data_IF_977818569438
#
_entry.id   IF_977818569438
#
_cell.length_a   1.000
_cell.length_b   1.000
_cell.length_c   1.000
_cell.angle_alpha   90.00
_cell.angle_beta   90.00
_cell.angle_gamma   90.00
#
_symmetry.space_group_name_H-M   'P 1'
#
loop_
_entity.id
_entity.type
_entity.pdbx_description
1 polymer ?
#
# COMPACT_ATOMS: atom_id res chain seq x y z
N UNK A 1 -5.13 -27.53 5.11
CA UNK A 1 -6.13 -27.12 4.32
C UNK A 1 -5.30 -26.59 3.10
N UNK A 2 -5.71 -27.79 2.05
CA UNK A 2 -5.06 -27.30 0.97
C UNK A 2 -5.77 -26.60 0.29
N UNK A 3 -5.30 -24.88 0.06
CA UNK A 3 -6.30 -23.93 -0.95
C UNK A 3 -5.29 -24.43 -2.35
N UNK A 4 -6.35 -24.68 -3.31
CA UNK A 4 -6.34 -24.69 -4.86
C UNK A 4 -6.14 -23.43 -4.91
N UNK A 5 -4.86 -23.16 -5.81
CA UNK A 5 -5.02 -21.74 -5.85
C UNK A 5 -4.82 -21.88 -7.91
N UNK A 6 -5.38 -21.42 -8.10
CA UNK A 6 -5.24 -21.27 -10.48
C UNK A 6 -4.81 -20.09 -10.39
N UNK A 7 -4.55 -19.70 -11.39
CA UNK A 7 -3.95 -18.47 -12.51
C UNK A 7 -2.65 -18.19 -12.32
N UNK A 8 -1.85 -16.97 -12.55
CA UNK A 8 -1.00 -16.48 -12.93
C UNK A 8 -0.79 -15.55 -11.98
N UNK A 9 0.53 -14.97 -11.39
CA UNK A 9 0.87 -13.70 -10.97
C UNK A 9 1.85 -13.24 -11.80
N UNK A 10 1.43 -12.22 -12.55
CA UNK A 10 3.20 -11.71 -13.50
C UNK A 10 3.95 -10.62 -12.94
N UNK A 11 5.04 -10.51 -12.33
CA UNK A 11 5.66 -9.49 -12.31
C UNK A 11 6.92 -9.06 -13.28
N UNK A 12 6.64 -8.31 -14.19
CA UNK A 12 7.73 -7.90 -15.25
C UNK A 12 7.64 -8.83 -15.72
N UNK A 13 6.53 -9.52 -16.29
CA UNK A 13 5.74 -10.37 -17.35
C UNK A 13 6.52 -12.11 -17.11
N UNK A 14 7.20 -12.48 -15.58
CA UNK A 14 7.58 -13.34 -14.91
C UNK A 14 6.61 -13.95 -14.37
N UNK A 15 6.37 -14.94 -14.15
CA UNK A 15 5.40 -15.89 -13.16
C UNK A 15 6.09 -15.90 -11.62
N UNK A 16 5.17 -15.18 -10.70
CA UNK A 16 5.93 -15.30 -9.26
C UNK A 16 6.00 -16.50 -8.39
N UNK A 17 4.81 -17.57 -9.03
CA UNK A 17 5.07 -19.11 -8.77
C UNK A 17 5.31 -19.85 -9.27
N UNK A 18 6.46 -19.84 -10.13
CA UNK A 18 6.77 -20.30 -11.15
C UNK A 18 8.25 -21.17 -10.57
N UNK A 19 8.58 -22.73 -11.10
CA UNK A 19 9.00 -23.57 -9.92
C UNK A 19 10.61 -22.99 -10.24
N UNK A 20 11.18 -22.75 -8.99
CA UNK A 20 12.91 -22.37 -8.94
C UNK A 20 13.30 -20.84 -8.66
N UNK A 21 11.88 -20.21 -8.43
CA UNK A 21 11.70 -18.69 -8.29
C UNK A 21 12.25 -18.32 -6.84
N UNK A 22 12.82 -17.81 -6.96
CA UNK A 22 13.62 -17.23 -5.17
C UNK A 22 12.78 -15.89 -5.20
N UNK A 23 11.71 -16.94 -4.08
CA UNK A 23 10.57 -15.59 -3.76
C UNK A 23 11.25 -14.62 -2.08
N UNK A 24 12.27 -14.68 -2.22
CA UNK A 24 12.89 -13.57 -1.19
C UNK A 24 13.73 -12.30 -2.12
N UNK A 25 13.82 -12.69 -3.34
CA UNK A 25 14.44 -11.67 -4.29
C UNK A 25 12.63 -11.25 -4.97
N UNK A 26 11.69 -11.96 -5.04
CA UNK A 26 10.19 -11.18 -5.00
C UNK A 26 9.72 -10.45 -4.13
N UNK A 27 10.07 -10.91 -2.85
CA UNK A 27 9.16 -10.00 -1.62
C UNK A 27 10.07 -8.88 -1.43
N UNK A 28 11.40 -8.64 -2.25
CA UNK A 28 12.14 -7.12 -2.06
C UNK A 28 11.56 -6.40 -2.84
N UNK A 29 11.04 -7.00 -4.38
CA UNK A 29 10.52 -6.33 -5.18
C UNK A 29 8.44 -5.49 -4.76
N UNK A 30 8.43 -6.31 -4.03
CA UNK A 30 6.86 -5.79 -3.49
C UNK A 30 6.73 -5.69 -2.48
N UNK A 31 6.63 -4.27 -2.02
CA UNK A 31 6.34 -3.86 -0.41
C UNK A 31 4.90 -3.76 0.01
N UNK A 32 4.81 -4.05 1.33
CA UNK A 32 3.12 -4.56 1.94
C UNK A 32 3.21 -3.38 3.15
N UNK A 33 1.78 -2.56 2.86
CA UNK A 33 1.31 -1.69 3.87
C UNK A 33 0.06 -2.07 4.35
N UNK A 34 0.04 -2.46 5.73
CA UNK A 34 -1.42 -3.10 6.31
C UNK A 34 -2.29 -2.17 6.78
N UNK A 35 -3.67 -2.95 6.91
CA UNK A 35 -5.01 -1.64 7.49
C UNK A 35 -4.51 -0.89 8.43
N UNK A 36 -3.99 -1.92 10.21
CA UNK A 36 -3.39 -1.66 10.84
C UNK A 36 -1.85 -1.42 11.08
N UNK A 37 -1.43 0.17 10.99
CA UNK A 37 -0.06 0.30 11.65
C UNK A 37 0.45 -0.51 12.03
N UNK A 38 1.92 -1.07 12.04
CA UNK A 38 2.86 -1.79 12.57
C UNK A 38 3.59 -1.49 12.99
N UNK A 39 4.51 -0.52 12.86
CA UNK A 39 5.92 0.12 13.50
C UNK A 39 6.17 -0.84 14.52
N UNK A 40 7.71 -0.92 14.22
CA UNK A 40 8.58 -2.00 15.75
C UNK A 40 8.42 -1.04 16.43
N UNK A 41 7.14 -1.79 17.49
CA UNK A 41 7.37 -0.27 18.81
C UNK A 41 8.75 0.11 19.30
N UNK A 42 9.40 -1.35 19.58
CA UNK A 42 11.18 -1.34 20.45
C UNK A 42 11.91 -0.40 19.75
N UNK A 43 11.77 -0.32 18.39
CA UNK A 43 13.08 0.81 17.39
C UNK A 43 12.00 2.03 18.10
N UNK A 44 13.35 2.97 17.39
CA UNK A 44 13.11 4.61 16.95
C UNK A 44 12.80 4.67 15.81
N UNK A 45 12.37 5.73 15.16
CA UNK A 45 12.07 6.11 14.14
C UNK A 45 12.43 5.66 13.03
N UNK A 46 14.11 6.17 13.26
CA UNK A 46 14.80 6.04 12.05
C UNK A 46 15.24 4.57 11.96
N UNK A 47 15.13 3.87 12.81
CA UNK A 47 15.65 2.36 12.81
C UNK A 47 14.49 1.44 11.98
N UNK A 48 13.25 2.00 12.46
CA UNK A 48 11.87 1.42 11.40
C UNK A 48 12.28 1.71 10.30
N UNK A 49 12.32 2.99 9.62
CA UNK A 49 12.39 2.92 8.45
C UNK A 49 14.04 2.22 7.54
N UNK A 50 14.51 2.05 8.26
CA UNK A 50 16.11 1.02 8.01
C UNK A 50 15.59 -0.42 7.86
N UNK A 51 14.95 -1.14 8.76
CA UNK A 51 15.01 -2.35 9.69
C UNK A 51 14.41 -3.22 7.85
N UNK A 52 13.74 -2.78 6.57
CA UNK A 52 13.89 -3.55 5.93
C UNK A 52 15.35 -3.73 5.38
N UNK A 53 15.95 -2.96 5.36
CA UNK A 53 17.21 -2.94 4.95
C UNK A 53 18.15 -4.27 5.49
N UNK A 54 18.42 -3.92 6.51
CA UNK A 54 18.70 -5.34 8.03
C UNK A 54 18.32 -5.83 7.97
N UNK A 55 17.03 -6.40 7.54
CA UNK A 55 16.24 -7.88 7.04
C UNK A 55 17.02 -8.46 5.95
N UNK A 56 16.96 -7.58 5.20
CA UNK A 56 17.65 -8.06 3.46
C UNK A 56 18.77 -7.91 3.43
N UNK A 57 19.50 -7.47 4.45
CA UNK A 57 20.95 -7.41 4.15
C UNK A 57 21.70 -6.66 2.88
N UNK A 58 20.29 -5.76 3.16
CA UNK A 58 21.11 -4.51 1.74
C UNK A 58 22.02 -3.65 2.46
N UNK A 59 22.77 -3.04 1.34
CA UNK A 59 23.93 -1.99 2.04
C UNK A 59 23.74 -0.84 1.33
N UNK A 60 23.97 -0.28 2.17
CA UNK A 60 23.30 1.93 1.51
C UNK A 60 24.46 2.53 2.25
N UNK A 61 24.92 3.08 1.17
CA UNK A 61 26.28 4.02 1.03
C UNK A 61 25.80 5.53 2.19
N UNK A 62 24.66 5.68 2.05
CA UNK A 62 23.78 6.59 2.47
C UNK A 62 22.36 6.53 3.55
N UNK A 63 22.75 5.79 4.48
CA UNK A 63 21.57 5.42 5.40
C UNK A 63 20.85 6.63 5.85
N UNK A 64 21.57 7.60 6.01
CA UNK A 64 21.56 9.34 6.58
C UNK A 64 20.09 9.56 5.33
N UNK A 65 20.56 10.05 4.32
CA UNK A 65 19.95 10.23 2.82
C UNK A 65 18.67 9.46 2.68
N UNK A 66 19.12 8.45 2.27
CA UNK A 66 17.91 7.21 2.29
C UNK A 66 16.89 7.05 3.57
N UNK A 67 17.11 7.39 4.73
CA UNK A 67 15.73 7.37 5.51
C UNK A 67 15.34 8.98 5.26
N UNK A 68 15.76 9.81 4.91
CA UNK A 68 15.38 11.15 4.86
C UNK A 68 14.62 11.31 3.81
N UNK A 69 15.26 10.67 2.41
CA UNK A 69 14.44 10.20 1.00
C UNK A 69 13.15 9.59 1.47
N UNK A 70 13.07 8.84 2.56
CA UNK A 70 11.90 7.72 2.59
C UNK A 70 10.74 8.21 3.49
N UNK A 71 11.27 9.17 4.41
CA UNK A 71 10.62 10.05 5.21
C UNK A 71 9.70 11.28 4.58
N UNK A 72 10.62 11.91 3.71
CA UNK A 72 10.02 13.09 2.65
C UNK A 72 8.74 12.05 1.71
N UNK A 73 9.51 10.99 0.93
CA UNK A 73 8.04 10.52 0.19
C UNK A 73 7.09 10.43 0.77
N UNK A 74 7.03 9.55 2.19
CA UNK A 74 5.97 9.30 2.90
C UNK A 74 5.21 10.47 3.91
N UNK A 75 5.62 11.92 3.46
CA UNK A 75 4.94 12.87 3.65
C UNK A 75 4.95 12.95 5.52
N UNK A 76 6.25 12.28 6.25
CA UNK A 76 6.50 12.48 7.66
C UNK A 76 7.45 13.50 7.81
N UNK A 77 8.60 13.76 7.41
CA UNK A 77 9.93 13.86 7.28
C UNK A 77 9.76 15.43 8.06
N UNK A 78 8.88 16.76 8.12
CA UNK A 78 8.66 17.62 8.57
C UNK A 78 7.89 17.38 9.78
N UNK A 79 7.62 16.06 10.21
CA UNK A 79 6.71 15.57 11.83
C UNK A 79 8.12 15.38 12.52
N UNK A 80 8.94 14.67 11.77
CA UNK A 80 9.60 13.77 12.78
C UNK A 80 11.43 14.15 12.94
N UNK A 81 11.91 14.86 11.58
CA UNK A 81 13.15 15.18 11.70
C UNK A 81 14.25 15.82 12.29
N UNK A 82 13.28 15.81 13.50
CA UNK A 82 13.99 16.44 15.01
C UNK A 82 13.94 15.57 15.87
N UNK A 83 13.31 14.03 15.94
CA UNK A 83 13.34 13.41 16.87
C UNK A 83 13.35 11.86 16.22
N UNK A 84 14.19 11.84 15.15
CA UNK A 84 14.47 10.36 14.30
C UNK A 84 14.64 9.04 15.61
N UNK A 85 15.41 9.70 16.69
CA UNK A 85 15.78 8.52 17.83
C UNK A 85 14.82 8.49 18.63
N UNK A 86 13.40 8.98 18.78
CA UNK A 86 12.65 9.03 19.31
C UNK A 86 11.59 6.89 18.84
N UNK A 87 10.77 6.71 19.68
CA UNK A 87 10.17 5.40 19.55
C UNK A 87 8.92 5.67 18.90
N UNK A 88 8.90 5.02 17.90
CA UNK A 88 7.67 4.65 17.29
C UNK A 88 6.42 4.56 18.02
N UNK A 89 6.65 4.34 18.99
CA UNK A 89 4.65 4.03 19.51
C UNK A 89 4.40 5.28 19.96
N UNK A 90 5.08 6.58 20.07
CA UNK A 90 4.73 7.53 20.81
C UNK A 90 4.39 8.27 19.22
N UNK A 91 3.71 7.67 18.11
CA UNK A 91 3.40 8.55 16.43
C UNK A 91 1.89 8.31 17.08
N UNK A 92 0.98 9.44 16.12
CA UNK A 92 -0.23 9.12 16.37
C UNK A 92 -0.56 7.84 15.36
N UNK A 93 -1.68 7.62 15.00
CA UNK A 93 -2.24 6.70 13.83
C UNK A 93 -1.52 6.75 12.69
N UNK A 94 -1.70 7.75 12.09
CA UNK A 94 -1.55 8.27 10.61
C UNK A 94 -0.10 8.59 10.61
N UNK A 95 0.61 9.13 11.64
CA UNK A 95 2.49 9.18 11.63
C UNK A 95 2.97 7.81 11.24
N UNK A 96 2.00 6.61 12.21
CA UNK A 96 2.85 5.47 12.43
C UNK A 96 2.43 4.99 11.08
N UNK A 97 1.37 4.98 10.26
CA UNK A 97 0.48 4.63 8.93
C UNK A 97 2.13 5.27 7.99
N UNK A 98 2.04 6.35 7.83
CA UNK A 98 3.29 6.96 6.74
C UNK A 98 4.53 6.27 7.50
N UNK A 99 5.00 6.43 8.64
CA UNK A 99 6.24 5.30 9.02
C UNK A 99 6.46 4.40 8.43
N UNK A 100 5.19 3.31 8.35
CA UNK A 100 4.62 2.01 7.62
C UNK A 100 5.26 2.29 5.89
N UNK A 101 4.87 3.25 5.46
CA UNK A 101 5.38 3.23 4.14
C UNK A 101 6.65 3.94 3.82
N UNK A 102 7.02 4.82 4.48
CA UNK A 102 8.89 5.24 4.60
C UNK A 102 9.51 3.71 4.57
N UNK A 103 9.02 2.77 5.56
CA UNK A 103 10.21 1.57 5.71
C UNK A 103 9.77 0.53 4.40
N UNK A 104 8.46 0.99 3.84
CA UNK A 104 8.37 0.29 3.23
C UNK A 104 9.18 0.63 1.85
N UNK A 105 9.60 1.79 1.62
CA UNK A 105 9.67 2.26 0.44
C UNK A 105 11.71 2.24 0.55
N UNK A 106 11.96 2.01 1.77
CA UNK A 106 13.68 1.49 1.74
C UNK A 106 14.49 0.87 1.02
N UNK A 107 13.42 -0.48 0.76
CA UNK A 107 13.73 -1.60 -0.25
C UNK A 107 13.81 -1.13 -1.46
N UNK A 108 13.63 -0.29 -2.05
CA UNK A 108 13.22 0.42 -3.49
C UNK A 108 12.37 -0.47 -3.91
N UNK A 109 10.92 -0.67 -3.58
CA UNK A 109 10.38 -2.17 -4.12
C UNK A 109 9.74 -1.75 -5.70
N UNK A 110 9.00 -2.50 -6.36
CA UNK A 110 8.57 -1.49 -7.57
C UNK A 110 7.11 -1.96 -7.45
N UNK A 111 6.67 -2.68 -6.65
CA UNK A 111 4.94 -2.41 -6.06
C UNK A 111 4.83 -2.68 -4.80
N UNK A 112 3.95 -1.61 -4.52
CA UNK A 112 3.55 -1.63 -2.95
C UNK A 112 2.49 -1.33 -3.34
N UNK A 113 1.55 -2.73 -1.93
CA UNK A 113 0.32 -3.17 -1.70
C UNK A 113 -0.29 -2.51 -0.62
N UNK A 114 -1.19 -1.86 -0.75
CA UNK A 114 -1.60 -1.44 0.42
C UNK A 114 -3.16 -1.88 0.66
N UNK A 115 -3.52 -2.46 2.17
CA UNK A 115 -4.69 -3.18 2.30
C UNK A 115 -5.27 -2.42 3.25
N UNK A 116 -6.56 -1.50 2.96
CA UNK A 116 -7.27 -0.30 3.85
C UNK A 116 -6.19 0.25 4.08
N UNK A 117 -5.34 1.29 3.79
CA UNK A 117 -4.29 2.08 4.30
C UNK A 117 -4.68 3.08 5.11
N UNK A 118 -6.48 3.88 5.10
CA UNK A 118 -6.86 5.06 5.75
C UNK A 118 -8.40 4.66 6.60
N UNK A 119 -8.58 3.06 6.50
CA UNK A 119 -9.47 2.57 7.47
C UNK A 119 -9.76 3.28 8.78
N UNK A 120 -8.39 3.52 9.18
CA UNK A 120 -8.82 3.57 10.69
C UNK A 120 -8.21 4.82 11.28
N UNK A 121 -8.07 5.56 9.88
CA UNK A 121 -7.70 7.55 10.50
C UNK A 121 -8.83 8.21 10.62
N UNK A 122 -8.36 9.30 11.13
CA UNK A 122 -9.12 10.46 10.89
C UNK A 122 -8.94 11.27 9.67
N UNK A 123 -9.72 11.92 8.78
CA UNK A 123 -9.89 12.63 7.97
C UNK A 123 -8.58 13.17 7.59
N UNK A 124 -8.19 14.23 8.62
CA UNK A 124 -7.09 15.28 7.94
C UNK A 124 -5.67 14.44 7.73
N UNK A 125 -5.70 12.92 8.60
CA UNK A 125 -4.41 11.75 7.48
C UNK A 125 -4.87 11.31 6.40
N UNK A 126 -6.29 11.33 6.61
CA UNK A 126 -6.42 10.20 5.21
C UNK A 126 -5.93 11.18 3.90
N UNK A 127 -6.37 12.23 4.07
CA UNK A 127 -6.31 13.10 3.09
C UNK A 127 -4.43 12.83 2.96
N UNK A 128 -3.61 13.24 3.95
CA UNK A 128 -2.28 12.76 3.38
C UNK A 128 -1.61 11.80 3.24
N UNK A 129 -2.41 11.36 3.37
CA UNK A 129 -1.85 9.91 2.70
C UNK A 129 -2.41 9.25 1.57
N UNK A 130 -3.50 9.90 0.76
CA UNK A 130 -4.09 10.07 -0.20
C UNK A 130 -3.02 11.09 -1.75
N UNK A 131 -2.31 12.19 -0.66
CA UNK A 131 -1.18 12.60 -1.30
C UNK A 131 -0.22 12.27 -1.33
N UNK A 132 0.17 11.53 -0.42
CA UNK A 132 1.37 10.26 -0.83
C UNK A 132 1.06 9.67 -1.74
N UNK A 133 0.20 8.89 -1.51
CA UNK A 133 -0.37 7.46 -2.71
C UNK A 133 0.21 8.17 -4.04
N UNK A 134 -0.52 9.54 -4.19
CA UNK A 134 -0.04 10.14 -5.35
C UNK A 134 0.85 10.51 -5.98
N UNK A 135 1.72 11.04 -5.06
CA UNK A 135 3.35 11.41 -4.97
C UNK A 135 3.82 9.85 -5.95
N UNK A 136 3.60 8.76 -5.01
CA UNK A 136 4.19 7.65 -5.20
C UNK A 136 4.51 6.87 -6.71
N UNK A 137 2.69 7.33 -6.86
CA UNK A 137 2.37 7.02 -7.96
C UNK A 137 2.65 6.92 -9.24
N UNK A 138 3.77 8.17 -9.18
CA UNK A 138 4.06 8.37 -10.52
C UNK A 138 5.41 8.04 -10.61
N UNK A 139 6.11 6.94 -9.94
CA UNK A 139 6.98 6.41 -10.05
C UNK A 139 6.94 4.87 -9.63
N UNK A 140 6.21 4.35 -9.26
CA UNK A 140 5.65 2.80 -8.67
C UNK A 140 4.43 2.67 -8.96
N UNK A 141 4.22 0.89 -8.96
CA UNK A 141 2.67 0.63 -9.06
C UNK A 141 2.39 0.44 -7.71
N UNK A 142 1.21 0.72 -7.69
CA UNK A 142 0.45 1.05 -6.02
C UNK A 142 -0.60 0.23 -6.72
N UNK A 143 -0.85 -1.11 -5.61
CA UNK A 143 -2.23 -1.51 -5.56
C UNK A 143 -3.00 -1.39 -4.34
N UNK A 144 -3.89 -0.74 -4.35
CA UNK A 144 -4.56 -0.63 -3.37
C UNK A 144 -6.45 -1.69 -3.09
N UNK A 145 -6.56 -2.32 -1.79
CA UNK A 145 -7.58 -2.72 -1.36
C UNK A 145 -8.23 -1.87 -0.12
N UNK A 146 -9.49 -1.37 -1.00
CA UNK A 146 -10.53 -0.49 0.32
C UNK A 146 -12.00 -0.92 -0.34
N UNK A 147 -12.84 -0.54 0.87
CA UNK A 147 -14.22 -0.09 0.53
C UNK A 147 -14.84 0.98 1.00
N UNK A 148 -13.97 1.81 0.83
CA UNK A 148 -14.13 3.35 0.23
C UNK A 148 -14.01 3.99 -0.74
N UNK A 149 -15.09 3.68 -1.72
CA UNK A 149 -15.50 4.73 -2.77
C UNK A 149 -15.39 5.38 -3.16
N UNK A 150 -15.41 6.22 -2.31
CA UNK A 150 -14.75 7.99 -2.45
C UNK A 150 -13.20 8.20 -2.69
N UNK A 151 -12.56 7.05 -1.83
CA UNK A 151 -11.40 7.03 -1.50
C UNK A 151 -10.54 6.60 -3.07
N UNK A 152 -11.21 5.18 -3.56
CA UNK A 152 -10.90 4.92 -5.02
C UNK A 152 -11.13 6.22 -6.05
N UNK A 153 -12.06 6.63 -6.26
CA UNK A 153 -12.51 7.26 -7.04
C UNK A 153 -11.53 8.70 -6.85
N UNK A 154 -10.94 8.77 -5.91
CA UNK A 154 -9.92 10.01 -5.75
C UNK A 154 -8.02 9.75 -6.25
N UNK A 155 -8.11 8.72 -5.68
CA UNK A 155 -6.82 8.11 -5.70
C UNK A 155 -6.18 7.06 -7.00
N UNK A 156 -7.14 6.69 -7.83
CA UNK A 156 -6.88 5.16 -8.84
C UNK A 156 -6.98 5.30 -9.82
N UNK A 157 -6.10 5.39 -11.28
CA UNK A 157 -6.03 5.10 -12.21
C UNK A 157 -7.47 4.10 -13.19
N UNK A 158 -7.40 2.98 -12.17
CA UNK A 158 -7.71 1.72 -12.78
C UNK A 158 -8.65 1.36 -11.43
N UNK A 159 -9.92 0.63 -11.44
CA UNK A 159 -10.46 0.18 -10.61
C UNK A 159 -11.41 -0.89 -11.02
N UNK A 160 -11.01 -2.24 -10.18
CA UNK A 160 -11.25 -3.55 -10.21
C UNK A 160 -12.59 -4.09 -8.98
N UNK A 161 -13.85 -3.78 -9.26
CA UNK A 161 -14.87 -4.07 -8.37
C UNK A 161 -14.97 -5.74 -7.92
N UNK A 162 -15.08 -6.22 -7.16
CA UNK A 162 -15.37 -7.80 -6.66
C UNK A 162 -15.99 -7.27 -5.77
N UNK A 163 -17.22 -8.56 -6.02
CA UNK A 163 -18.25 -8.74 -4.93
C UNK A 163 -18.56 -10.63 -4.44
N UNK A 164 -18.94 -10.64 -3.48
CA UNK A 164 -19.28 -12.07 -2.86
C UNK A 164 -20.69 -12.22 -2.43
N UNK A 165 -21.58 -13.00 -3.12
CA UNK A 165 -22.84 -13.25 -2.75
C UNK A 165 -22.71 -14.15 -1.92
N UNK A 166 -22.41 -14.61 -0.97
CA UNK A 166 -22.48 -15.66 -0.08
C UNK A 166 -21.35 -16.55 -0.75
N UNK A 167 -20.63 -16.47 -1.47
CA UNK A 167 -19.54 -17.28 -1.13
C UNK A 167 -17.69 -16.51 -1.66
N UNK A 168 -17.10 -17.44 -2.51
CA UNK A 168 -15.80 -16.83 -2.89
C UNK A 168 -15.98 -15.12 -3.81
N UNK A 169 -15.21 -14.59 -3.14
CA UNK A 169 -15.49 -13.15 -4.10
C UNK A 169 -14.82 -13.49 -5.52
N UNK A 170 -15.67 -12.53 -6.20
CA UNK A 170 -15.51 -12.53 -7.84
C UNK A 170 -15.85 -11.45 -8.37
N UNK A 171 -14.71 -11.08 -9.45
CA UNK A 171 -14.26 -9.84 -10.41
C UNK A 171 -15.60 -9.71 -11.29
N UNK A 172 -16.00 -8.70 -10.72
CA UNK A 172 -17.51 -8.28 -11.55
C UNK A 172 -17.00 -7.30 -12.83
N UNK A 173 -16.53 -5.79 -12.23
CA UNK A 173 -16.12 -5.44 -13.37
C UNK A 173 -14.44 -4.28 -12.68
N UNK A 174 -13.92 -4.71 -14.27
CA UNK A 174 -12.63 -3.54 -14.17
C UNK A 174 -12.26 -2.53 -15.20
N UNK A 175 -12.00 -1.59 -15.25
CA UNK A 175 -11.70 -0.10 -16.03
C UNK A 175 -11.26 0.81 -15.54
N UNK A 176 -10.77 1.87 -15.98
CA UNK A 176 -10.39 3.13 -15.66
C UNK A 176 -11.73 3.63 -14.58
N UNK A 177 -11.52 4.62 -13.74
CA UNK A 177 -11.80 4.65 -12.22
C UNK A 177 -13.10 5.54 -12.79
N UNK A 178 -12.74 6.93 -13.74
CA UNK A 178 -13.71 7.67 -13.98
C UNK A 178 -14.75 6.91 -14.71
N UNK A 179 -14.54 6.00 -15.68
CA UNK A 179 -15.65 4.64 -16.35
C UNK A 179 -16.38 4.16 -15.24
N UNK A 180 -15.71 3.39 -14.38
CA UNK A 180 -16.69 2.98 -13.20
C UNK A 180 -17.13 3.61 -12.83
N UNK A 181 -16.81 4.73 -12.30
CA UNK A 181 -17.75 5.72 -10.78
C UNK A 181 -18.82 6.25 -11.90
N UNK A 182 -18.33 6.73 -13.38
CA UNK A 182 -19.46 7.61 -13.72
C UNK A 182 -20.39 6.30 -14.65
N UNK A 183 -20.48 5.90 -15.49
CA UNK A 183 -20.65 4.81 -16.58
C UNK A 183 -20.78 3.38 -16.23
N UNK A 184 -20.70 2.91 -15.03
CA UNK A 184 -20.44 1.27 -15.27
C UNK A 184 -21.30 0.35 -15.88
N UNK A 185 -20.83 -0.73 -16.30
CA UNK A 185 -21.02 -1.45 -17.86
C UNK A 185 -22.59 -2.48 -17.07
N UNK A 186 -21.71 -2.99 -15.40
CA UNK A 186 -21.95 -4.41 -15.00
C UNK A 186 -23.69 -3.63 -13.72
N UNK A 187 -24.63 -3.76 -13.93
CA UNK A 187 -25.72 -3.38 -12.91
C UNK A 187 -25.21 -3.17 -11.68
N UNK A 188 -24.34 -4.53 -10.91
CA UNK A 188 -24.04 -4.50 -9.88
C UNK A 188 -23.18 -3.70 -9.17
N UNK A 189 -22.41 -2.96 -10.13
CA UNK A 189 -21.30 -2.05 -10.01
C UNK A 189 -22.09 -0.74 -10.12
N UNK A 190 -23.00 -0.15 -11.08
CA UNK A 190 -24.23 0.58 -10.74
C UNK A 190 -24.75 0.79 -9.12
N UNK A 191 -25.54 -0.13 -9.45
CA UNK A 191 -26.06 -0.50 -8.16
C UNK A 191 -25.32 -0.13 -6.43
N UNK A 192 -23.79 -0.40 -6.61
CA UNK A 192 -22.90 -0.79 -5.90
C UNK A 192 -22.64 1.46 -5.73
N UNK A 193 -22.10 1.71 -6.47
CA UNK A 193 -21.36 3.11 -6.66
C UNK A 193 -22.74 4.04 -6.23
N UNK A 194 -24.10 3.73 -6.69
CA UNK A 194 -25.33 4.28 -6.51
C UNK A 194 -25.59 4.30 -4.95
N UNK A 195 -24.77 3.44 -4.06
CA UNK A 195 -25.87 2.90 -3.28
C UNK A 195 -27.07 2.47 -2.58
N UNK A 196 -27.35 2.16 -3.75
CA UNK A 196 -28.59 1.19 -4.14
C UNK A 196 -28.43 -0.18 -3.74
N UNK A 197 -27.12 -0.37 -2.73
CA UNK A 197 -26.91 -1.80 -2.61
C UNK A 197 -27.35 -1.98 -1.15
N UNK A 198 -28.19 -2.75 -0.51
CA UNK A 198 -29.13 -3.46 0.79
C UNK A 198 -29.61 -4.57 -0.08
#
# INVERSE_FOLDING_TARGET
>A
RVLFRSGEVLLNGKDIYEKGTDVTKIRLQIGMVFQKPNPFPSMTIGENVLSGLKLAQLKSDNKEDLMEECLVRAGLWKEVKDRLDSYAGGLSGGQQQRLCIARSLAVKPKVLLMDEPCSALYTGSTLRIEDTIRELASDMTIVIVTHNMQQAARISDFTAFFLSDGGPGHLVEVGKTDEIFSKPVDKRTEDYVSGRFG
#
